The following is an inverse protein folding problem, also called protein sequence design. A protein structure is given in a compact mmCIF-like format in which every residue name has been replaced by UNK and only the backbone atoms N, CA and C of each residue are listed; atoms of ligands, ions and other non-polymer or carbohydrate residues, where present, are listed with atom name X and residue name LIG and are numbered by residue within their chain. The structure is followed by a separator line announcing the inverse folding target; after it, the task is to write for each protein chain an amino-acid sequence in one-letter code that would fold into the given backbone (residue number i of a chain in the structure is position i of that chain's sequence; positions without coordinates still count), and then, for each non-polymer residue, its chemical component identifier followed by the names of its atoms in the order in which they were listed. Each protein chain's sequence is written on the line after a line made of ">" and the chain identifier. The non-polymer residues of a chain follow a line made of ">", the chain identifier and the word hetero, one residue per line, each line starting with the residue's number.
data_IF_962877072646
#
_entry.id   IF_962877072646
#
_cell.length_a   1.000
_cell.length_b   1.000
_cell.length_c   1.000
_cell.angle_alpha   90.00
_cell.angle_beta   90.00
_cell.angle_gamma   90.00
#
_symmetry.space_group_name_H-M   'P 1'
#
loop_
_entity.id
_entity.type
_entity.pdbx_description
1 polymer ?
#
# COMPACT_ATOMS: atom_id res chain seq x y z
N UNK A 1 22.38 4.26 14.88
CA UNK A 1 21.27 4.91 13.64
C UNK A 1 20.16 5.87 14.00
N UNK A 2 20.26 6.89 13.63
CA UNK A 2 19.76 7.64 13.87
C UNK A 2 18.40 7.52 12.81
N UNK A 3 17.22 7.27 13.28
CA UNK A 3 15.78 7.01 12.36
C UNK A 3 15.04 8.05 12.52
N UNK A 4 15.99 9.47 11.66
CA UNK A 4 14.78 10.69 11.67
C UNK A 4 13.81 10.99 12.30
N UNK A 5 13.00 11.96 12.29
CA UNK A 5 11.74 12.28 13.00
C UNK A 5 11.33 11.23 13.88
N UNK A 6 11.00 11.40 15.34
CA UNK A 6 10.06 10.27 15.91
C UNK A 6 9.15 10.04 15.22
N UNK A 7 8.13 10.83 13.91
CA UNK A 7 7.16 10.16 13.15
C UNK A 7 7.12 10.24 12.05
N UNK A 8 8.45 9.43 11.62
CA UNK A 8 9.56 9.16 10.03
C UNK A 8 8.29 7.92 9.29
N UNK A 9 7.54 8.34 8.02
CA UNK A 9 6.50 7.31 7.66
C UNK A 9 7.67 6.38 6.44
N UNK A 10 7.64 5.32 6.56
CA UNK A 10 8.30 4.40 6.03
C UNK A 10 7.57 3.81 4.55
N UNK A 11 7.78 4.12 3.70
CA UNK A 11 6.82 3.55 2.32
C UNK A 11 7.30 2.77 1.71
N UNK A 12 6.72 1.48 1.47
CA UNK A 12 7.20 0.15 0.75
C UNK A 12 6.41 0.21 -0.12
N UNK A 13 7.02 0.81 -1.82
CA UNK A 13 6.54 0.80 -3.07
C UNK A 13 6.64 -0.33 -3.96
N UNK A 14 6.20 -1.22 -4.19
CA UNK A 14 6.12 -2.34 -5.08
C UNK A 14 5.89 -1.68 -6.99
N UNK A 15 7.05 -1.85 -7.79
CA UNK A 15 6.10 -1.18 -9.04
C UNK A 15 5.90 -2.59 -9.77
N UNK A 16 4.56 -3.15 -10.16
CA UNK A 16 4.69 -4.28 -10.96
C UNK A 16 4.38 -4.26 -12.36
N UNK A 17 5.29 -5.14 -12.97
CA UNK A 17 4.84 -5.21 -14.36
C UNK A 17 4.23 -6.45 -14.64
N UNK A 18 4.36 -7.55 -14.36
CA UNK A 18 3.52 -8.85 -13.89
C UNK A 18 3.01 -9.48 -13.33
N UNK A 19 3.87 -9.19 -12.18
CA UNK A 19 3.27 -9.82 -11.20
C UNK A 19 4.16 -9.39 -9.79
N UNK A 20 3.44 -9.59 -8.62
CA UNK A 20 3.99 -9.28 -7.38
C UNK A 20 3.35 -8.15 -6.83
N UNK A 21 1.98 -7.82 -6.83
CA UNK A 21 1.84 -6.98 -6.02
C UNK A 21 1.87 -7.05 -4.67
N UNK A 22 2.08 -5.88 -3.83
CA UNK A 22 1.71 -6.18 -2.32
C UNK A 22 0.45 -6.75 -1.20
N UNK A 23 0.58 -8.68 -1.32
CA UNK A 23 -0.22 -8.93 -0.29
C UNK A 23 -0.02 -9.39 0.74
N UNK A 24 -1.22 -9.76 1.53
CA UNK A 24 -1.30 -10.04 2.64
C UNK A 24 0.10 -11.10 3.63
N UNK A 25 0.63 -11.73 2.67
CA UNK A 25 2.09 -12.50 3.19
C UNK A 25 3.15 -11.25 2.82
N UNK A 26 3.19 -11.04 1.93
CA UNK A 26 4.22 -9.86 2.05
C UNK A 26 4.34 -8.72 3.11
N UNK A 27 2.94 -8.00 3.50
CA UNK A 27 2.79 -7.24 4.50
C UNK A 27 3.14 -7.67 5.68
N UNK A 28 2.55 -8.88 6.15
CA UNK A 28 2.88 -9.42 7.40
C UNK A 28 4.32 -9.31 7.19
N UNK A 29 4.97 -10.15 6.76
CA UNK A 29 6.86 -10.47 6.54
C UNK A 29 7.40 -8.86 6.64
N UNK A 30 6.98 -8.29 6.02
CA UNK A 30 7.37 -6.85 5.97
C UNK A 30 7.23 -6.18 7.09
N UNK A 31 5.87 -6.06 8.15
CA UNK A 31 5.58 -5.72 9.39
C UNK A 31 6.82 -6.88 10.37
N UNK A 32 6.81 -7.60 9.95
CA UNK A 32 7.63 -9.02 11.33
C UNK A 32 9.40 -7.87 11.28
N UNK A 33 9.08 -7.60 9.89
CA UNK A 33 10.88 -6.76 10.01
C UNK A 33 10.86 -5.28 9.61
N UNK A 34 9.81 -4.77 10.26
CA UNK A 34 9.94 -2.90 10.67
C UNK A 34 9.74 -3.15 11.99
N UNK A 35 9.02 -4.28 12.55
CA UNK A 35 8.61 -4.36 14.29
C UNK A 35 9.58 -4.43 14.90
N UNK A 36 10.97 -5.68 14.69
CA UNK A 36 12.11 -5.50 14.80
C UNK A 36 13.21 -4.02 14.36
N UNK A 37 12.96 -3.73 13.80
CA UNK A 37 13.90 -2.31 13.48
C UNK A 37 13.08 -1.01 14.36
N UNK A 38 12.19 -1.70 15.54
CA UNK A 38 11.54 -0.33 15.95
C UNK A 38 10.45 0.75 15.72
N UNK A 39 9.71 0.10 14.32
CA UNK A 39 8.85 0.88 13.78
C UNK A 39 7.27 0.41 14.42
N UNK A 40 6.61 1.33 14.51
CA UNK A 40 5.20 1.13 15.18
C UNK A 40 4.33 0.72 13.46
N UNK A 41 3.46 0.35 13.88
CA UNK A 41 2.63 -0.32 12.45
C UNK A 41 1.95 0.96 11.60
N UNK A 42 1.57 1.80 12.10
CA UNK A 42 0.82 3.20 11.85
C UNK A 42 2.18 3.95 10.76
N UNK A 43 3.30 3.88 11.09
CA UNK A 43 4.61 4.42 10.55
C UNK A 43 5.09 3.61 9.05
N UNK A 44 3.99 2.51 9.08
CA UNK A 44 4.55 1.38 7.67
C UNK A 44 3.34 1.50 6.44
N UNK A 45 3.74 2.25 5.63
CA UNK A 45 2.48 1.82 4.48
C UNK A 45 2.58 1.66 2.99
N UNK A 46 2.10 0.76 2.32
CA UNK A 46 2.13 0.16 1.30
C UNK A 46 1.70 0.39 0.29
N UNK A 47 2.17 0.58 -0.95
CA UNK A 47 2.03 1.33 -2.13
C UNK A 47 1.92 -0.03 -3.34
N UNK A 48 0.74 -0.44 -4.15
CA UNK A 48 1.71 -1.25 -5.01
C UNK A 48 1.24 -0.48 -6.41
N UNK A 49 2.19 0.03 -7.48
CA UNK A 49 2.01 1.08 -8.42
C UNK A 49 1.73 0.43 -9.79
N UNK A 50 1.33 0.33 -10.71
CA UNK A 50 1.41 -0.06 -12.23
C UNK A 50 1.13 1.21 -12.93
N UNK A 51 1.70 0.83 -14.46
CA UNK A 51 1.16 1.92 -15.48
C UNK A 51 0.00 2.28 -15.62
N UNK A 52 -0.97 1.59 -15.59
CA UNK A 52 -2.52 2.10 -15.27
C UNK A 52 -3.67 1.02 -15.40
N UNK A 53 -4.81 1.12 -15.19
CA UNK A 53 -5.66 0.65 -14.77
C UNK A 53 -6.29 -0.56 -15.95
N UNK A 54 -5.71 -0.65 -17.11
CA UNK A 54 -6.31 -1.30 -17.70
C UNK A 54 -4.43 -2.53 -18.20
N UNK A 55 -3.59 -2.05 -17.57
CA UNK A 55 -2.46 -2.80 -17.47
C UNK A 55 -2.59 -4.32 -17.17
N UNK A 56 -1.90 -5.49 -17.84
CA UNK A 56 -2.36 -6.95 -17.42
C UNK A 56 -1.57 -7.29 -16.13
N UNK A 57 -0.98 -6.60 -15.49
CA UNK A 57 0.12 -6.77 -14.02
C UNK A 57 -1.33 -6.09 -13.26
N UNK A 58 -1.90 -5.04 -13.60
CA UNK A 58 -2.96 -4.70 -12.30
C UNK A 58 -4.40 -5.53 -13.02
N UNK A 59 -4.52 -6.31 -13.89
CA UNK A 59 -5.76 -7.47 -13.95
C UNK A 59 -5.56 -8.33 -13.49
N UNK A 60 -4.18 -8.53 -13.79
CA UNK A 60 -3.70 -10.53 -12.92
C UNK A 60 -3.72 -9.90 -11.24
N UNK A 61 -3.11 -8.96 -10.93
CA UNK A 61 -2.71 -9.00 -9.31
C UNK A 61 -4.16 -8.41 -8.76
N UNK A 62 -4.85 -7.68 -8.68
CA UNK A 62 -5.84 -6.98 -8.08
C UNK A 62 -6.26 -7.72 -7.12
N UNK A 63 -7.03 -8.85 -7.19
CA UNK A 63 -7.27 -9.97 -6.19
C UNK A 63 -6.32 -10.37 -5.01
N UNK A 64 -5.37 -10.05 -5.47
CA UNK A 64 -4.16 -10.00 -4.28
C UNK A 64 -3.81 -9.18 -3.77
N UNK A 65 -4.15 -8.25 -3.76
CA UNK A 65 -3.71 -6.49 -2.78
C UNK A 65 -4.35 -6.69 -1.64
N UNK A 66 -3.07 -6.52 -0.60
CA UNK A 66 -3.37 -6.64 0.47
C UNK A 66 -4.37 -5.49 1.11
N UNK A 67 -5.70 -5.84 2.22
CA UNK A 67 -5.95 -4.95 2.80
C UNK A 67 -5.20 -3.58 3.50
N UNK A 68 -5.76 -2.44 4.30
CA UNK A 68 -4.80 -1.47 4.45
C UNK A 68 -3.49 -0.85 3.50
N UNK A 69 -3.87 -1.32 2.36
CA UNK A 69 -2.85 -0.75 1.59
C UNK A 69 -3.20 0.27 0.22
N UNK A 70 -2.32 0.69 -0.63
CA UNK A 70 -2.75 1.85 -1.97
C UNK A 70 -1.96 0.91 -3.09
N UNK A 71 -2.85 1.78 -4.27
CA UNK A 71 -2.51 1.62 -5.15
C UNK A 71 -2.19 2.90 -6.06
N UNK A 72 -1.56 3.31 -7.07
CA UNK A 72 -0.83 4.28 -7.59
C UNK A 72 -0.70 3.98 -8.80
N UNK A 73 -1.38 4.88 -9.98
CA UNK A 73 -1.26 4.64 -11.28
C UNK A 73 -0.23 5.46 -11.73
N UNK A 74 0.68 4.93 -12.46
CA UNK A 74 1.22 6.44 -13.71
C UNK A 74 0.29 7.51 -14.65
N UNK A 75 -0.87 6.27 -14.74
CA UNK A 75 -1.64 7.09 -15.76
C UNK A 75 -2.28 8.45 -15.40
N UNK A 76 -2.22 8.14 -13.90
CA UNK A 76 -3.41 8.95 -12.94
C UNK A 76 -2.42 9.61 -11.66
N UNK A 77 -1.41 10.12 -11.93
CA UNK A 77 -0.31 10.71 -10.84
C UNK A 77 -0.53 11.60 -9.99
N UNK A 78 -1.91 11.98 -9.76
CA UNK A 78 -2.74 12.88 -8.76
C UNK A 78 -3.86 11.68 -7.94
N UNK A 79 -3.69 10.67 -7.91
CA UNK A 79 -4.50 9.84 -7.36
C UNK A 79 -4.11 8.70 -7.15
N UNK A 80 -4.83 8.03 -5.90
CA UNK A 80 -4.76 6.86 -5.04
C UNK A 80 -5.59 6.05 -4.87
N UNK A 81 -5.77 5.04 -5.18
CA UNK A 81 -6.99 3.85 -4.48
C UNK A 81 -6.49 3.69 -3.06
N UNK A 82 -7.33 3.67 -2.51
CA UNK A 82 -7.45 2.58 -1.27
C UNK A 82 -7.92 1.89 -0.67
N UNK A 83 -7.35 0.71 -0.54
CA UNK A 83 -7.88 -0.51 -0.21
C UNK A 83 -8.43 -0.42 1.41
N UNK A 84 -9.57 0.30 1.73
CA UNK A 84 -9.80 0.24 3.18
C UNK A 84 -9.78 -1.19 3.97
N UNK A 85 -9.70 -1.94 4.97
CA UNK A 85 -10.19 -3.05 5.57
C UNK A 85 -10.77 -2.85 6.85
N UNK A 86 -10.97 -1.86 7.14
CA UNK A 86 -11.46 -1.19 8.19
C UNK A 86 -13.05 -1.06 7.91
N UNK A 87 -14.38 -1.44 8.43
CA UNK A 87 -16.08 -1.34 7.48
C UNK A 87 -16.17 0.04 8.20
N UNK A 88 -16.44 1.14 7.16
CA UNK A 88 -16.67 2.47 7.32
C UNK A 88 -18.20 2.58 6.94
N UNK A 89 -18.68 3.36 7.35
CA UNK A 89 -20.72 3.89 6.74
C UNK A 89 -19.58 4.84 5.18
N UNK A 90 -20.73 5.00 4.08
CA UNK A 90 -20.28 5.34 3.26
C UNK A 90 -20.14 6.47 3.37
N UNK A 91 -21.17 7.19 4.19
CA UNK A 91 -20.97 8.32 4.36
C UNK A 91 -20.15 9.17 5.39
N UNK A 92 -19.41 8.48 5.54
CA UNK A 92 -17.88 8.83 6.31
C UNK A 92 -16.97 9.02 5.51
N UNK A 93 -16.77 8.61 4.27
CA UNK A 93 -16.08 8.54 3.21
C UNK A 93 -16.67 9.60 2.22
N UNK A 94 -17.40 10.12 2.15
CA UNK A 94 -17.97 11.41 1.26
C UNK A 94 -17.78 12.30 1.70
N UNK A 95 -16.54 12.79 2.58
CA UNK A 95 -16.36 14.11 2.99
C UNK A 95 -14.97 14.42 3.44
N UNK A 96 -14.06 13.90 2.96
CA UNK A 96 -12.81 14.09 2.72
C UNK A 96 -12.24 15.42 2.11
#
# INVERSE_FOLDING_TARGET
>A
MDLGPDDALVVFIEVVDTDGAISDRRQQAIYALTDKAGFACKQVVFVTAYIDKNSAGFKKTISNIAWNSFVWFVSEPENLVHFSGATKKLSQLLRS
#
